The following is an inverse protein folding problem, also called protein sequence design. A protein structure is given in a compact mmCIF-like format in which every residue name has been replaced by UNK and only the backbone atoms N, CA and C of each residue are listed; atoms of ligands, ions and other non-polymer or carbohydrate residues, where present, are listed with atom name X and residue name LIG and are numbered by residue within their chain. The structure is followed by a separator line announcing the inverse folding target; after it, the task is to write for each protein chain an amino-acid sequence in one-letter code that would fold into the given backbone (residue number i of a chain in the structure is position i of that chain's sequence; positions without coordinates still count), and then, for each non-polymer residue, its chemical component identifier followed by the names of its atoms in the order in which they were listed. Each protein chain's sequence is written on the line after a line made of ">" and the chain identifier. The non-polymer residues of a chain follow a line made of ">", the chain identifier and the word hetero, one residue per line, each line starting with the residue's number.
data_IF_364057618092
#
_entry.id   IF_364057618092
#
_cell.length_a   1.000
_cell.length_b   1.000
_cell.length_c   1.000
_cell.angle_alpha   90.00
_cell.angle_beta   90.00
_cell.angle_gamma   90.00
#
_symmetry.space_group_name_H-M   'P 1'
#
loop_
_entity.id
_entity.type
_entity.pdbx_description
1 polymer ?
#
# COMPACT_ATOMS: atom_id res chain seq x y z
N UNK A 1 7.29 -13.21 18.70
CA UNK A 1 8.77 -13.97 18.72
C UNK A 1 9.22 -13.30 17.00
N UNK A 2 10.21 -12.89 16.82
CA UNK A 2 10.65 -12.95 15.38
C UNK A 2 11.18 -14.60 14.88
N UNK A 3 10.71 -14.43 13.46
CA UNK A 3 11.62 -16.16 12.76
C UNK A 3 12.85 -15.67 12.77
N UNK A 4 13.69 -16.95 12.17
CA UNK A 4 14.87 -17.32 12.11
C UNK A 4 15.61 -16.20 10.56
N UNK A 5 14.67 -15.91 9.95
CA UNK A 5 14.71 -15.40 8.87
C UNK A 5 14.78 -13.88 8.86
N UNK A 6 13.45 -13.55 9.57
CA UNK A 6 13.45 -12.05 9.71
C UNK A 6 14.52 -10.74 10.76
N UNK A 7 13.92 -9.81 10.28
CA UNK A 7 14.96 -8.93 10.98
C UNK A 7 14.34 -7.47 11.24
N UNK A 8 14.97 -7.12 12.23
CA UNK A 8 14.54 -5.52 12.66
C UNK A 8 15.48 -4.17 11.88
N UNK A 9 14.54 -3.70 11.20
CA UNK A 9 15.29 -2.73 10.39
C UNK A 9 14.90 -1.61 11.04
N UNK A 10 16.13 -0.28 10.80
CA UNK A 10 15.15 1.15 10.92
C UNK A 10 14.78 1.81 9.43
N UNK A 11 13.48 2.14 9.55
CA UNK A 11 12.47 2.68 8.84
C UNK A 11 13.04 4.32 8.75
N UNK A 12 13.24 4.76 9.94
CA UNK A 12 13.69 6.43 10.29
C UNK A 12 14.01 6.26 11.21
N UNK A 13 14.27 7.82 12.11
CA UNK A 13 14.74 7.97 13.57
C UNK A 13 13.91 7.66 14.28
N UNK A 14 12.63 7.33 14.07
CA UNK A 14 11.39 7.03 14.85
C UNK A 14 10.76 5.77 15.61
N UNK A 15 10.71 5.21 13.41
CA UNK A 15 9.83 4.04 13.36
C UNK A 15 10.79 3.06 12.98
N UNK A 16 10.53 1.57 13.50
CA UNK A 16 11.54 0.18 13.03
C UNK A 16 10.51 -0.48 12.95
N UNK A 17 10.94 -1.58 10.98
CA UNK A 17 10.37 -2.37 11.04
C UNK A 17 10.71 -3.44 11.12
N UNK A 18 9.90 -4.75 10.43
CA UNK A 18 10.40 -5.94 10.43
C UNK A 18 10.62 -6.23 9.09
N UNK A 19 11.71 -7.00 8.97
CA UNK A 19 11.72 -7.51 7.47
C UNK A 19 12.34 -9.07 7.47
N UNK A 20 12.11 -9.71 6.18
CA UNK A 20 12.33 -11.00 5.79
C UNK A 20 13.96 -10.98 5.07
N UNK A 21 14.79 -11.57 5.89
CA UNK A 21 16.08 -11.74 5.69
C UNK A 21 16.11 -12.40 3.87
N UNK A 22 16.51 -11.23 2.67
CA UNK A 22 16.77 -11.78 1.47
C UNK A 22 15.12 -11.48 0.50
N UNK A 23 14.09 -10.75 1.74
CA UNK A 23 13.00 -10.95 1.09
C UNK A 23 12.55 -9.10 -0.04
N UNK A 24 11.42 -9.15 -0.32
CA UNK A 24 11.28 -7.41 -1.24
C UNK A 24 11.68 -6.64 0.15
N UNK A 25 12.80 -5.35 -0.09
CA UNK A 25 13.18 -4.03 0.42
C UNK A 25 12.06 -3.06 0.03
N UNK A 26 11.39 -2.17 0.92
CA UNK A 26 10.64 -1.07 0.53
C UNK A 26 11.65 -0.47 -0.36
N UNK A 27 11.14 0.37 -1.50
CA UNK A 27 11.93 1.15 -2.63
C UNK A 27 12.23 3.14 -2.25
N UNK A 28 12.73 3.66 -2.31
CA UNK A 28 12.49 5.31 -2.55
C UNK A 28 11.13 5.59 -2.69
N UNK A 29 10.13 4.57 -3.59
CA UNK A 29 9.05 5.09 -4.17
C UNK A 29 8.11 5.08 -3.11
N UNK A 30 8.05 4.07 -1.88
CA UNK A 30 7.30 3.94 -1.39
C UNK A 30 7.45 5.32 -0.26
N UNK A 31 8.45 5.89 0.33
CA UNK A 31 9.02 7.06 0.85
C UNK A 31 8.62 8.55 0.07
N UNK A 32 8.34 8.73 -1.38
CA UNK A 32 8.04 9.14 -2.09
C UNK A 32 7.14 9.24 -2.02
N UNK A 33 5.90 8.39 -1.96
CA UNK A 33 4.14 8.25 -2.17
C UNK A 33 4.34 8.59 -0.42
N UNK A 34 4.80 8.37 0.59
CA UNK A 34 4.62 8.90 1.80
C UNK A 34 4.39 10.14 1.92
N UNK A 35 5.90 10.78 0.95
CA UNK A 35 6.09 12.61 1.52
C UNK A 35 4.93 13.37 0.87
N UNK A 36 4.61 13.08 -0.71
CA UNK A 36 3.82 13.61 -1.35
C UNK A 36 2.27 13.25 -0.94
N UNK A 37 1.51 12.58 -0.31
CA UNK A 37 0.27 11.80 0.42
C UNK A 37 0.31 13.29 1.19
N UNK A 38 1.22 13.00 2.76
CA UNK A 38 1.85 13.52 3.86
C UNK A 38 1.23 15.34 3.55
N UNK A 39 2.09 15.81 2.19
CA UNK A 39 1.81 16.97 1.45
C UNK A 39 0.41 17.62 1.27
N UNK A 40 -0.28 16.43 0.70
CA UNK A 40 -1.63 17.01 0.19
C UNK A 40 -2.46 16.66 1.11
N UNK A 41 -2.08 16.41 2.76
CA UNK A 41 -3.02 16.42 3.23
C UNK A 41 -3.42 17.87 4.07
N UNK A 42 -4.92 17.96 4.02
CA UNK A 42 -5.49 19.35 4.34
C UNK A 42 -7.27 19.18 5.10
N UNK A 43 -7.73 17.74 4.80
CA UNK A 43 -8.55 17.81 5.51
C UNK A 43 -8.18 17.06 7.21
N UNK A 44 -9.49 16.88 8.00
CA UNK A 44 -9.58 16.18 9.10
C UNK A 44 -10.09 14.79 9.13
N UNK A 45 -10.11 14.05 10.15
CA UNK A 45 -11.25 12.65 10.46
C UNK A 45 -11.10 11.85 8.84
N UNK A 46 -9.64 11.30 8.50
CA UNK A 46 -9.56 10.52 6.93
C UNK A 46 -9.35 9.38 7.52
N UNK A 47 -10.48 8.85 6.85
CA UNK A 47 -10.38 7.01 6.62
C UNK A 47 -9.56 6.80 5.42
N UNK A 48 -8.55 5.82 5.68
CA UNK A 48 -7.06 5.97 5.09
C UNK A 48 -7.14 3.76 4.85
N UNK A 49 -7.34 3.99 3.67
CA UNK A 49 -6.95 2.20 2.81
C UNK A 49 -5.54 1.84 2.13
N UNK A 50 -4.64 0.94 2.94
CA UNK A 50 -2.98 0.71 1.92
C UNK A 50 -3.50 -0.50 1.34
N UNK A 51 -3.27 -0.65 -0.01
CA UNK A 51 -3.70 -1.75 -0.55
C UNK A 51 -2.21 -2.10 -1.12
N UNK A 52 -2.01 -3.10 -0.81
CA UNK A 52 -0.80 -4.28 -0.65
C UNK A 52 0.65 -3.59 0.32
N UNK A 53 -0.25 -3.66 1.25
CA UNK A 53 0.62 -2.77 2.30
C UNK A 53 2.19 -3.46 2.85
N UNK A 54 2.17 -4.36 2.39
CA UNK A 54 3.47 -5.42 2.68
C UNK A 54 3.37 -5.69 4.36
N UNK A 55 4.62 -5.09 4.75
CA UNK A 55 5.27 -5.31 6.13
C UNK A 55 4.74 -3.91 6.93
N UNK A 56 3.66 -3.18 6.51
CA UNK A 56 3.35 -2.22 7.23
C UNK A 56 3.70 -0.93 7.11
N UNK A 57 4.61 -0.48 6.44
CA UNK A 57 5.61 0.72 6.11
C UNK A 57 5.03 1.69 6.21
N UNK A 58 3.64 2.37 4.93
CA UNK A 58 3.27 3.46 4.65
C UNK A 58 2.14 3.91 6.04
N UNK A 59 1.33 2.84 6.74
CA UNK A 59 0.73 3.19 8.33
C UNK A 59 1.45 3.26 8.82
N UNK A 60 2.62 2.89 9.17
CA UNK A 60 3.71 2.65 10.32
C UNK A 60 3.96 4.13 10.32
N UNK A 61 4.51 4.73 8.82
CA UNK A 61 4.54 6.57 8.85
C UNK A 61 3.80 7.38 9.50
N UNK A 62 2.90 6.53 8.71
CA UNK A 62 1.37 8.10 8.87
C UNK A 62 0.76 8.00 10.08
N UNK A 63 1.52 6.92 11.35
CA UNK A 63 0.79 6.41 12.89
C UNK A 63 0.64 7.95 12.96
N UNK A 64 1.68 8.54 13.32
CA UNK A 64 1.50 9.92 13.81
C UNK A 64 0.60 11.15 13.27
N UNK A 65 0.28 10.51 12.02
CA UNK A 65 -0.88 11.75 11.59
C UNK A 65 -1.44 12.00 12.14
N UNK A 66 -1.98 13.08 12.60
CA UNK A 66 -3.37 13.54 13.26
C UNK A 66 -4.73 13.80 12.75
N UNK A 67 -4.49 13.65 11.58
CA UNK A 67 -5.52 14.17 10.18
C UNK A 67 -6.37 12.69 10.17
N UNK A 68 -5.78 11.44 10.82
CA UNK A 68 -5.99 9.96 10.24
C UNK A 68 -6.53 9.82 11.27
N UNK A 69 -7.77 9.12 11.62
CA UNK A 69 -8.90 8.81 12.41
C UNK A 69 -8.96 7.15 12.41
N UNK A 70 -8.78 6.52 11.15
CA UNK A 70 -8.86 5.04 10.63
C UNK A 70 -7.38 4.71 9.93
N UNK A 71 -7.06 3.69 9.59
CA UNK A 71 -6.03 3.38 8.86
C UNK A 71 -5.76 1.70 8.91
N UNK A 72 -6.52 1.45 7.60
CA UNK A 72 -6.11 -0.28 7.40
C UNK A 72 -5.21 -0.37 6.39
N UNK A 73 -4.56 -1.44 6.61
CA UNK A 73 -3.78 -1.87 5.79
C UNK A 73 -4.37 -3.56 5.19
N UNK A 74 -4.28 -3.74 3.57
CA UNK A 74 -4.34 -5.18 3.36
C UNK A 74 -3.44 -5.54 3.07
N UNK A 75 -2.91 -7.02 2.65
CA UNK A 75 -2.41 -7.50 1.61
C UNK A 75 -2.78 -9.12 2.08
N UNK A 76 -2.32 -9.63 0.48
CA UNK A 76 -2.77 -11.78 0.44
C UNK A 76 -1.76 -12.25 1.25
N UNK A 77 -0.77 -11.75 1.73
CA UNK A 77 0.26 -12.22 2.04
C UNK A 77 -0.11 -12.66 3.67
N UNK A 78 -0.40 -13.14 4.35
CA UNK A 78 -0.68 -13.47 5.63
C UNK A 78 1.31 -13.25 6.43
N UNK A 79 1.74 -13.27 5.97
CA UNK A 79 3.73 -13.70 6.66
C UNK A 79 3.58 -11.81 6.81
N UNK A 80 3.34 -11.04 5.71
CA UNK A 80 3.32 -9.57 5.45
C UNK A 80 2.70 -8.81 6.50
N UNK A 81 1.32 -9.58 6.91
CA UNK A 81 0.33 -8.79 7.71
C UNK A 81 0.77 -9.47 9.27
N UNK A 82 1.23 -10.41 9.50
CA UNK A 82 1.48 -10.88 10.70
C UNK A 82 3.41 -10.10 10.86
N UNK A 83 4.14 -9.61 10.35
CA UNK A 83 5.32 -8.69 10.17
C UNK A 83 4.73 -7.24 10.73
N UNK A 84 3.74 -7.09 9.85
CA UNK A 84 3.08 -5.38 10.22
C UNK A 84 2.77 -5.35 11.35
N UNK A 85 1.45 -6.26 11.77
CA UNK A 85 1.14 -6.06 13.36
C UNK A 85 2.34 -5.99 14.31
N UNK A 86 3.43 -7.22 14.69
CA UNK A 86 4.56 -7.38 15.24
C UNK A 86 5.12 -5.60 14.89
N UNK A 87 5.44 -5.14 13.94
CA UNK A 87 6.01 -4.03 13.61
C UNK A 87 5.17 -3.05 14.54
N UNK A 88 3.65 -2.76 14.57
CA UNK A 88 2.79 -2.12 15.45
C UNK A 88 3.25 -2.25 16.99
N UNK A 89 3.61 -3.55 17.00
CA UNK A 89 3.68 -3.64 18.77
C UNK A 89 5.33 -3.07 19.39
N UNK A 90 6.03 -3.16 17.86
CA UNK A 90 7.85 -3.05 18.66
C UNK A 90 7.60 -1.32 18.71
N UNK A 91 6.99 -0.87 17.94
CA UNK A 91 7.02 0.76 17.71
C UNK A 91 5.96 1.28 18.82
N UNK A 92 5.22 0.27 19.61
CA UNK A 92 4.11 1.03 20.48
C UNK A 92 3.01 1.76 20.27
N UNK A 93 2.67 1.69 18.75
CA UNK A 93 1.71 2.42 18.10
C UNK A 93 0.19 2.00 18.59
N UNK A 94 -0.84 2.94 19.13
CA UNK A 94 -1.72 3.02 20.33
C UNK A 94 -2.79 3.54 19.01
N UNK A 95 -2.62 4.32 17.76
CA UNK A 95 -3.56 4.37 17.01
C UNK A 95 -4.42 3.45 16.54
N UNK A 96 -5.30 3.61 15.73
CA UNK A 96 -6.23 2.89 15.35
C UNK A 96 -5.69 2.61 13.89
N UNK A 97 -4.79 1.39 13.96
CA UNK A 97 -4.24 0.97 12.64
C UNK A 97 -4.78 -0.75 12.76
N UNK A 98 -5.35 -1.22 11.44
CA UNK A 98 -5.55 -2.26 11.53
C UNK A 98 -5.07 -2.90 10.41
N UNK A 99 -4.22 -4.23 10.21
CA UNK A 99 -3.57 -4.88 9.12
C UNK A 99 -4.71 -6.37 8.86
N UNK A 100 -5.26 -6.38 8.17
CA UNK A 100 -5.91 -7.34 7.49
C UNK A 100 -5.23 -8.32 6.35
N UNK A 101 -5.27 -9.69 6.44
CA UNK A 101 -4.89 -10.38 5.34
C UNK A 101 -6.49 -10.76 4.43
N UNK A 102 -6.54 -9.70 3.12
CA UNK A 102 -7.64 -9.65 2.60
C UNK A 102 -6.85 -9.23 0.91
N UNK A 103 -7.97 -10.18 0.20
CA UNK A 103 -7.77 -9.24 -1.07
C UNK A 103 -8.80 -8.93 -1.51
N UNK A 104 -8.16 -7.41 -2.08
CA UNK A 104 -9.12 -6.29 -2.06
C UNK A 104 -10.60 -6.55 -3.26
N UNK A 105 -10.63 -7.28 -3.73
CA UNK A 105 -11.58 -7.75 -4.89
C UNK A 105 -12.51 -8.41 -3.83
N UNK A 106 -12.53 -8.89 -2.71
CA UNK A 106 -13.34 -9.61 -1.45
C UNK A 106 -13.76 -8.83 -0.73
N UNK A 107 -12.85 -7.49 -0.29
CA UNK A 107 -13.53 -6.92 0.25
C UNK A 107 -14.86 -5.86 0.21
N UNK A 108 -15.55 -6.28 1.07
CA UNK A 108 -17.22 -6.23 0.84
C UNK A 108 -18.37 -4.85 1.12
N UNK A 109 -17.27 -3.98 1.57
CA UNK A 109 -17.24 -1.95 1.74
C UNK A 109 -17.31 -1.44 0.65
N UNK A 110 -18.20 -0.60 0.71
CA UNK A 110 -18.33 0.40 -0.38
C UNK A 110 -18.79 1.95 0.37
N UNK A 111 -17.76 2.50 -0.72
CA UNK A 111 -18.38 4.21 -0.74
C UNK A 111 -17.46 4.93 1.35
N UNK A 112 -16.30 4.01 1.58
CA UNK A 112 -16.28 3.90 2.97
C UNK A 112 -14.82 4.81 3.17
N UNK A 113 -13.88 4.50 2.67
CA UNK A 113 -12.80 5.79 2.38
C UNK A 113 -12.56 6.58 2.03
N UNK A 114 -11.81 8.24 2.41
CA UNK A 114 -11.85 9.03 2.31
C UNK A 114 -10.72 9.03 1.09
N UNK A 115 -9.38 8.14 1.33
CA UNK A 115 -8.33 7.98 0.82
C UNK A 115 -7.98 6.48 0.49
N UNK A 116 -7.33 6.16 -0.55
CA UNK A 116 -7.15 5.02 -1.06
C UNK A 116 -5.53 5.46 -0.99
N UNK A 117 -4.51 4.61 -0.87
CA UNK A 117 -2.82 5.06 -1.10
C UNK A 117 -2.86 3.34 -1.59
N UNK A 118 -1.32 3.03 -2.73
CA UNK A 118 -0.94 2.01 -3.05
C UNK A 118 0.59 2.16 -3.78
N UNK A 119 1.29 1.31 -3.25
CA UNK A 119 2.29 1.21 -4.15
C UNK A 119 2.66 -0.06 -4.43
N UNK A 120 1.26 -0.69 -5.40
CA UNK A 120 1.56 -2.31 -6.26
C UNK A 120 2.72 -2.53 -6.51
N UNK A 121 3.54 -4.32 -6.35
CA UNK A 121 4.50 -4.24 -7.01
C UNK A 121 4.31 -4.28 -8.60
N UNK A 122 5.09 -4.00 -9.37
CA UNK A 122 5.19 -3.38 -10.89
C UNK A 122 5.70 -4.97 -11.18
N UNK A 123 4.48 -5.43 -12.06
CA UNK A 123 4.52 -6.41 -12.82
C UNK A 123 4.68 -5.81 -14.70
N UNK A 124 5.43 -6.41 -14.97
CA UNK A 124 5.31 -6.07 -16.70
C UNK A 124 4.48 -7.14 -17.31
N UNK A 125 3.42 -7.33 -17.82
CA UNK A 125 2.69 -7.45 -18.81
C UNK A 125 3.03 -8.68 -20.00
N UNK A 126 4.79 -8.42 -20.24
CA UNK A 126 5.07 -8.55 -20.99
C UNK A 126 6.58 -9.68 -20.98
N UNK A 127 6.12 -11.05 -19.44
CA UNK A 127 7.37 -11.61 -19.44
C UNK A 127 8.64 -11.51 -19.30
N UNK A 128 9.35 -10.27 -19.40
CA UNK A 128 10.49 -10.06 -19.75
C UNK A 128 11.39 -10.15 -17.89
N UNK A 129 12.14 -11.03 -17.47
CA UNK A 129 13.01 -11.19 -16.70
C UNK A 129 13.11 -10.06 -15.96
N UNK A 130 12.44 -10.18 -14.29
CA UNK A 130 12.29 -9.17 -13.13
C UNK A 130 13.67 -10.21 -12.60
N UNK A 131 14.27 -9.57 -12.20
CA UNK A 131 15.78 -10.68 -12.01
C UNK A 131 15.08 -12.08 -11.00
N UNK A 132 16.09 -12.95 -11.39
CA UNK A 132 15.28 -14.51 -10.86
C UNK A 132 15.29 -14.67 -9.61
N UNK A 133 15.55 -13.88 -8.72
CA UNK A 133 15.53 -13.86 -7.19
C UNK A 133 13.63 -13.71 -7.04
N UNK A 134 13.89 -12.45 -8.04
CA UNK A 134 12.36 -11.89 -7.72
C UNK A 134 10.98 -13.24 -8.05
N UNK A 135 11.51 -13.66 -9.13
CA UNK A 135 10.40 -14.29 -9.76
C UNK A 135 9.94 -16.13 -9.02
N UNK A 136 11.20 -16.23 -8.00
CA UNK A 136 11.00 -17.22 -7.03
C UNK A 136 10.21 -17.26 -5.66
N UNK A 137 10.43 -15.61 -5.51
CA UNK A 137 9.36 -15.20 -4.43
C UNK A 137 7.91 -15.06 -4.99
N UNK A 138 7.83 -14.40 -6.36
CA UNK A 138 6.22 -14.61 -6.82
C UNK A 138 5.94 -15.37 -7.27
N UNK A 139 6.27 -17.00 -7.47
CA UNK A 139 5.99 -18.06 -7.85
C UNK A 139 4.82 -19.22 -7.04
N UNK A 140 4.60 -18.43 -6.00
CA UNK A 140 3.96 -19.53 -5.32
C UNK A 140 2.60 -18.78 -4.93
N UNK A 141 1.52 -18.84 -5.98
CA UNK A 141 0.20 -18.64 -5.49
C UNK A 141 -0.33 -17.22 -5.33
N UNK A 142 0.51 -16.36 -6.16
CA UNK A 142 -0.17 -15.12 -6.08
C UNK A 142 -1.18 -14.79 -7.27
N UNK A 143 -2.26 -14.32 -6.51
CA UNK A 143 -3.45 -13.31 -7.69
C UNK A 143 -3.05 -12.37 -7.95
N UNK A 144 -2.41 -11.76 -9.10
CA UNK A 144 -1.77 -10.90 -9.18
C UNK A 144 -2.51 -9.26 -9.59
N UNK A 145 -2.67 -8.91 -8.55
CA UNK A 145 -3.58 -7.49 -9.37
C UNK A 145 -3.27 -6.88 -10.45
N UNK A 146 -4.10 -6.31 -10.91
CA UNK A 146 -3.91 -5.84 -12.54
C UNK A 146 -4.35 -4.35 -12.23
N UNK A 147 -3.96 -3.37 -12.96
CA UNK A 147 -3.90 -2.20 -12.60
C UNK A 147 -5.32 -1.78 -12.83
N UNK A 148 -6.19 -2.22 -13.33
CA UNK A 148 -7.68 -1.95 -13.64
C UNK A 148 -7.94 -2.86 -12.64
N UNK A 149 -7.77 -3.75 -11.82
CA UNK A 149 -8.36 -4.30 -10.94
C UNK A 149 -8.37 -3.16 -9.55
N UNK A 150 -7.42 -2.63 -9.55
CA UNK A 150 -7.16 -2.09 -8.20
C UNK A 150 -7.45 -0.34 -8.45
N UNK A 151 -7.54 -0.29 -9.50
CA UNK A 151 -8.27 1.07 -9.84
C UNK A 151 -10.34 1.06 -9.82
N UNK A 152 -10.55 0.05 -10.37
CA UNK A 152 -11.69 -0.38 -10.10
C UNK A 152 -12.36 -0.99 -8.87
N UNK A 153 -11.68 -1.31 -8.27
CA UNK A 153 -12.11 -1.63 -6.78
C UNK A 153 -11.44 -0.63 -5.71
N UNK A 154 -10.51 0.48 -6.15
CA UNK A 154 -10.59 1.64 -5.45
C UNK A 154 -11.78 2.41 -5.60
N UNK A 155 -12.07 2.61 -7.25
CA UNK A 155 -13.33 3.55 -7.39
C UNK A 155 -14.12 2.64 -6.18
N UNK A 156 -14.80 1.99 -6.10
CA UNK A 156 -15.79 1.50 -5.75
C UNK A 156 -15.61 1.38 -4.07
N UNK A 157 -14.47 1.10 -3.46
CA UNK A 157 -13.95 1.52 -1.94
C UNK A 157 -14.38 2.97 -1.60
N UNK A 158 -14.06 4.01 -2.41
CA UNK A 158 -13.64 5.54 -2.02
C UNK A 158 -14.76 6.07 -1.69
N UNK A 159 -15.23 7.18 -1.08
CA UNK A 159 -16.09 7.99 -0.86
C UNK A 159 -16.56 8.48 -2.44
N UNK A 160 -17.72 9.28 -2.74
CA UNK A 160 -17.85 10.44 -3.92
C UNK A 160 -16.69 11.17 -4.51
N UNK A 161 -16.03 11.70 -3.18
CA UNK A 161 -15.15 12.85 -3.53
C UNK A 161 -13.63 12.18 -2.88
N UNK A 162 -13.62 11.06 -2.40
CA UNK A 162 -12.25 10.43 -2.10
C UNK A 162 -11.02 10.45 -3.33
N UNK A 163 -10.01 10.51 -3.02
CA UNK A 163 -8.61 10.22 -3.19
C UNK A 163 -7.93 8.98 -3.96
N UNK A 164 -7.76 8.80 -4.99
CA UNK A 164 -6.69 7.58 -5.03
C UNK A 164 -5.01 7.89 -4.73
N UNK A 165 -4.26 7.82 -4.23
CA UNK A 165 -2.55 8.19 -4.59
C UNK A 165 -1.99 6.86 -4.49
N UNK A 166 -1.57 6.18 -5.78
CA UNK A 166 -0.66 5.25 -6.23
C UNK A 166 1.04 5.62 -7.09
N UNK A 167 1.74 4.86 -6.59
CA UNK A 167 3.10 4.94 -7.55
C UNK A 167 2.96 3.67 -8.23
N UNK A 168 3.31 4.46 -10.27
CA UNK A 168 3.74 3.88 -11.13
C UNK A 168 4.64 3.41 -11.80
N UNK A 169 5.11 2.82 -12.66
CA UNK A 169 6.37 3.01 -14.15
C UNK A 169 5.55 4.07 -15.10
N UNK A 170 6.57 4.50 -15.29
CA UNK A 170 6.34 6.44 -16.44
C UNK A 170 6.16 5.41 -17.83
N UNK A 171 6.45 4.26 -18.05
CA UNK A 171 5.71 3.97 -19.29
C UNK A 171 4.31 2.91 -19.50
N UNK A 172 4.02 3.22 -18.51
CA UNK A 172 2.26 2.62 -18.45
C UNK A 172 1.75 3.80 -18.54
N UNK A 173 2.06 5.35 -18.49
CA UNK A 173 0.78 6.34 -18.28
C UNK A 173 -0.27 6.22 -18.77
N UNK A 174 -0.20 6.11 -20.23
CA UNK A 174 -1.22 5.70 -21.30
C UNK A 174 -2.14 4.85 -20.70
N UNK A 175 -1.74 3.58 -20.31
CA UNK A 175 -2.63 2.83 -19.84
C UNK A 175 -3.29 3.77 -18.45
N UNK A 176 -2.55 3.49 -17.65
CA UNK A 176 -3.31 4.30 -16.49
C UNK A 176 -4.19 5.43 -16.73
N UNK A 177 -3.98 6.56 -17.48
CA UNK A 177 -4.93 7.70 -17.65
C UNK A 177 -6.26 7.18 -18.39
N UNK A 178 -6.08 5.93 -19.37
CA UNK A 178 -7.58 5.51 -19.94
C UNK A 178 -7.97 4.78 -18.66
N UNK A 179 -7.57 3.87 -17.79
CA UNK A 179 -8.20 3.33 -16.94
C UNK A 179 -8.62 3.86 -15.97
N UNK A 180 -8.33 5.44 -15.54
CA UNK A 180 -8.67 6.43 -14.47
C UNK A 180 -10.04 6.98 -15.30
N UNK A 181 -10.07 7.52 -16.73
CA UNK A 181 -10.38 7.88 -17.20
C UNK A 181 -11.93 6.90 -17.23
N UNK A 182 -11.75 5.76 -17.83
CA UNK A 182 -13.09 4.50 -17.75
C UNK A 182 -13.69 4.34 -16.61
N UNK A 183 -13.20 4.48 -15.57
CA UNK A 183 -13.69 4.29 -13.85
C UNK A 183 -14.08 6.03 -13.25
N UNK A 184 -13.80 6.96 -14.34
CA UNK A 184 -14.38 8.30 -13.49
C UNK A 184 -13.76 8.89 -11.96
N UNK A 185 -12.10 8.46 -12.62
CA UNK A 185 -11.32 9.29 -11.51
C UNK A 185 -11.05 10.58 -13.00
N UNK A 186 -10.78 11.94 -12.02
CA UNK A 186 -10.23 13.14 -12.87
C UNK A 186 -8.76 13.14 -11.84
N UNK A 187 -7.48 13.66 -12.53
CA UNK A 187 -6.35 13.80 -12.08
C UNK A 187 -6.62 15.26 -11.88
N UNK A 188 -5.51 15.04 -10.42
CA UNK A 188 -5.27 16.43 -9.71
C UNK A 188 -3.44 16.53 -9.46
N UNK A 189 -3.63 17.48 -9.87
CA UNK A 189 -2.33 18.15 -9.17
C UNK A 189 -1.97 19.41 -8.47
N UNK A 190 -2.07 18.80 -7.21
CA UNK A 190 -1.65 20.18 -6.18
C UNK A 190 -0.09 20.96 -7.02
N UNK A 191 -0.01 22.32 -6.99
CA UNK A 191 0.61 23.25 -7.50
C UNK A 191 1.98 23.51 -5.93
#
# INVERSE_FOLDING_TARGET
>A
MLKEDEIIEKLDEKFEIIQKVGGYKYGEDTILLFKLFQASLNKKNIKLLDIGTGNGILPILLSDNKFLTELIGIDIQKENIDRANMALELNKIEKNIQFECMDIREYKISNYFDVIISNPPYMDDNGKKINENEHKAISRHEIKLSLSELISNAKRLLKPIGSLYFIHRTHRLVEIIKTLDKNNFYLFSEK
#
